data_IF_744572360374
#
_entry.id   IF_744572360374
#
_cell.length_a   1.000
_cell.length_b   1.000
_cell.length_c   1.000
_cell.angle_alpha   90.00
_cell.angle_beta   90.00
_cell.angle_gamma   90.00
#
_symmetry.space_group_name_H-M   'P 1'
#
loop_
_entity.id
_entity.type
_entity.pdbx_description
1 polymer ?
#
# COMPACT_ATOMS: atom_id res chain seq x y z
N UNK A 1 -28.30 -1.84 -2.64
CA UNK A 1 -27.09 -1.94 -3.52
C UNK A 1 -26.93 -2.30 -4.86
N UNK A 2 -26.81 -1.67 -5.72
CA UNK A 2 -26.96 -1.43 -6.99
C UNK A 2 -26.23 -2.65 -7.89
N UNK A 3 -26.68 -3.08 -8.60
CA UNK A 3 -25.84 -3.98 -10.03
C UNK A 3 -24.38 -3.44 -10.19
N UNK A 4 -24.99 -2.23 -10.94
CA UNK A 4 -23.86 -1.46 -11.25
C UNK A 4 -22.41 -1.12 -9.89
N UNK A 5 -22.63 -0.77 -9.20
CA UNK A 5 -21.65 -0.43 -8.18
C UNK A 5 -20.83 -1.94 -7.57
N UNK A 6 -21.61 -2.72 -7.58
CA UNK A 6 -20.66 -4.39 -7.19
C UNK A 6 -19.91 -4.82 -8.45
N UNK A 7 -20.50 -4.43 -9.98
CA UNK A 7 -19.45 -4.88 -10.94
C UNK A 7 -18.59 -4.23 -11.18
N UNK A 8 -18.63 -2.84 -11.01
CA UNK A 8 -17.44 -1.64 -10.92
C UNK A 8 -16.31 -2.16 -9.58
N UNK A 9 -16.94 -2.42 -8.54
CA UNK A 9 -15.66 -2.42 -7.07
C UNK A 9 -15.23 -4.41 -7.90
N UNK A 10 -16.26 -5.15 -8.23
CA UNK A 10 -15.36 -6.27 -8.87
C UNK A 10 -14.53 -6.37 -9.60
N UNK A 11 -14.68 -5.32 -10.96
CA UNK A 11 -14.03 -5.17 -12.06
C UNK A 11 -12.57 -4.43 -11.21
N UNK A 12 -12.67 -3.54 -10.52
CA UNK A 12 -11.72 -2.78 -10.14
C UNK A 12 -10.71 -3.81 -9.25
N UNK A 13 -11.54 -4.40 -8.37
CA UNK A 13 -10.54 -5.05 -7.41
C UNK A 13 -10.00 -6.57 -8.07
N UNK A 14 -10.82 -7.24 -8.88
CA UNK A 14 -9.62 -8.03 -9.60
C UNK A 14 -8.61 -7.62 -10.51
N UNK A 15 -8.52 -6.18 -10.83
CA UNK A 15 -8.19 -5.79 -12.02
C UNK A 15 -6.41 -5.68 -10.83
N UNK A 16 -6.90 -4.89 -9.99
CA UNK A 16 -5.71 -4.85 -8.82
C UNK A 16 -5.16 -6.21 -8.40
N UNK A 17 -5.67 -7.36 -7.57
CA UNK A 17 -5.69 -8.36 -7.47
C UNK A 17 -4.72 -8.98 -8.50
N UNK A 18 -5.41 -8.86 -9.96
CA UNK A 18 -4.74 -10.05 -11.12
C UNK A 18 -3.11 -8.92 -11.40
N UNK A 19 -3.23 -7.39 -11.04
CA UNK A 19 -1.46 -6.96 -11.43
C UNK A 19 -1.01 -7.29 -10.13
N UNK A 20 -1.31 -6.92 -8.94
CA UNK A 20 -0.73 -7.57 -7.58
C UNK A 20 -0.13 -9.15 -7.88
N UNK A 21 -0.85 -10.07 -8.25
CA UNK A 21 -0.45 -11.70 -8.61
C UNK A 21 -0.03 -11.69 -9.71
N UNK A 22 0.06 -11.32 -10.73
CA UNK A 22 1.14 -10.72 -11.84
C UNK A 22 2.25 -10.65 -12.01
N UNK A 23 2.24 -9.36 -10.86
CA UNK A 23 4.30 -8.99 -11.19
C UNK A 23 5.04 -9.99 -10.25
N UNK A 24 6.34 -10.08 -10.77
CA UNK A 24 8.00 -10.45 -10.47
C UNK A 24 8.09 -9.95 -9.16
N UNK A 25 8.53 -10.30 -8.16
CA UNK A 25 9.36 -9.55 -7.43
C UNK A 25 10.51 -8.54 -8.26
N UNK A 26 10.29 -7.36 -8.55
CA UNK A 26 11.62 -6.65 -9.09
C UNK A 26 12.14 -5.68 -8.31
N UNK A 27 11.46 -5.60 -7.02
CA UNK A 27 12.14 -4.27 -6.56
C UNK A 27 13.40 -4.37 -5.69
N UNK A 28 13.87 -5.64 -5.67
CA UNK A 28 15.18 -6.00 -4.90
C UNK A 28 16.18 -6.28 -6.08
N UNK A 29 15.98 -7.03 -7.33
CA UNK A 29 17.20 -6.63 -8.20
C UNK A 29 17.60 -5.03 -8.83
N UNK A 30 16.48 -4.62 -8.27
CA UNK A 30 16.44 -3.31 -8.58
C UNK A 30 17.45 -2.40 -7.76
N UNK A 31 16.67 -2.55 -6.49
CA UNK A 31 17.36 -1.95 -5.28
C UNK A 31 19.09 -2.52 -5.55
N UNK A 32 19.33 -3.68 -5.73
CA UNK A 32 20.47 -3.92 -5.61
C UNK A 32 21.52 -3.62 -6.91
N UNK A 33 21.03 -3.20 -8.28
CA UNK A 33 21.34 -2.59 -9.29
C UNK A 33 21.85 -1.40 -9.47
N UNK A 34 20.65 -0.96 -8.70
CA UNK A 34 20.63 1.19 -8.51
C UNK A 34 21.96 1.40 -7.63
N UNK A 35 21.59 0.56 -6.46
CA UNK A 35 23.06 1.07 -5.33
C UNK A 35 24.14 0.64 -6.14
N UNK A 36 24.57 -0.48 -6.69
CA UNK A 36 25.64 -0.81 -7.48
C UNK A 36 26.01 0.09 -8.50
N UNK A 37 25.09 0.77 -9.39
CA UNK A 37 25.63 1.53 -10.10
C UNK A 37 25.99 2.90 -9.43
N UNK A 38 25.11 3.46 -8.64
CA UNK A 38 25.51 4.94 -7.63
C UNK A 38 26.24 4.94 -6.87
N UNK A 39 26.42 4.24 -6.35
CA UNK A 39 27.61 4.20 -5.39
C UNK A 39 27.11 5.34 -4.07
N UNK A 40 28.45 6.21 -4.30
CA UNK A 40 28.00 7.45 -3.30
C UNK A 40 26.94 8.12 -3.51
N UNK A 41 26.33 8.23 -4.46
CA UNK A 41 24.65 8.75 -4.81
C UNK A 41 24.25 8.11 -4.70
N UNK A 42 23.35 7.46 -3.15
CA UNK A 42 22.98 6.24 -2.92
C UNK A 42 21.83 6.66 -2.15
N UNK A 43 21.58 8.28 -1.89
CA UNK A 43 19.91 8.90 -1.84
C UNK A 43 19.36 9.21 -2.97
N UNK A 44 19.62 8.76 -4.14
CA UNK A 44 19.30 9.32 -5.30
C UNK A 44 18.69 8.14 -5.53
N UNK A 45 19.45 6.88 -5.45
CA UNK A 45 18.99 5.48 -5.57
C UNK A 45 18.19 4.76 -5.16
N UNK A 46 17.99 5.37 -3.85
CA UNK A 46 16.86 4.88 -2.40
C UNK A 46 15.64 5.39 -3.01
N UNK A 47 16.20 7.05 -3.16
CA UNK A 47 14.40 7.79 -4.44
C UNK A 47 13.58 7.12 -5.04
N UNK A 48 15.04 6.96 -6.25
CA UNK A 48 14.24 5.60 -7.78
C UNK A 48 13.72 4.72 -6.88
N UNK A 49 14.48 4.03 -6.70
CA UNK A 49 13.67 2.61 -5.84
C UNK A 49 12.02 2.90 -5.14
N UNK A 50 12.10 3.87 -4.48
CA UNK A 50 10.75 4.28 -3.81
C UNK A 50 10.04 4.93 -5.19
N UNK A 51 10.20 5.44 -6.55
CA UNK A 51 9.42 5.42 -7.35
C UNK A 51 9.25 4.57 -7.88
N UNK A 52 9.83 3.22 -8.56
CA UNK A 52 9.81 2.22 -8.64
C UNK A 52 8.82 1.09 -7.55
N UNK A 53 9.00 1.32 -6.40
CA UNK A 53 8.05 0.61 -5.47
C UNK A 53 6.45 1.47 -5.63
N UNK A 54 5.99 2.91 -5.78
CA UNK A 54 5.13 3.20 -5.81
C UNK A 54 4.46 3.05 -7.07
N UNK A 55 5.14 2.24 -8.30
CA UNK A 55 4.16 2.45 -9.34
C UNK A 55 4.21 1.00 -9.74
N UNK A 56 4.34 -0.04 -8.81
CA UNK A 56 4.19 -1.26 -9.04
C UNK A 56 3.19 -1.49 -8.13
N UNK A 57 2.25 -2.33 -8.84
CA UNK A 57 0.95 -2.98 -8.06
C UNK A 57 1.47 -3.62 -6.92
N UNK A 58 1.05 -3.13 -5.49
CA UNK A 58 0.88 -4.46 -4.38
C UNK A 58 -0.15 -4.55 -3.60
N UNK A 59 -0.01 -5.59 -2.31
CA UNK A 59 -1.04 -5.61 -1.94
C UNK A 59 -1.17 -4.95 -1.02
N UNK A 60 -0.45 -4.59 0.29
CA UNK A 60 -0.27 -2.95 0.91
C UNK A 60 -0.58 -1.82 0.65
N UNK A 61 -0.14 -1.17 -0.72
CA UNK A 61 -0.58 0.18 -1.12
C UNK A 61 -1.36 0.06 -1.82
N UNK A 62 -1.89 -0.46 -3.26
CA UNK A 62 -2.31 0.00 -3.95
C UNK A 62 -3.97 -0.23 -4.15
N UNK A 63 -4.46 -1.52 -2.89
CA UNK A 63 -5.48 -1.41 -2.89
C UNK A 63 -5.82 -0.81 -1.87
N UNK A 64 -5.64 -0.16 -0.76
CA UNK A 64 -5.68 0.87 -0.46
C UNK A 64 -6.00 2.32 -0.85
N UNK A 65 -4.70 2.67 -1.41
CA UNK A 65 -4.85 4.10 -1.93
C UNK A 65 -5.70 4.19 -2.98
N UNK A 66 -5.97 3.38 -3.76
CA UNK A 66 -7.09 3.50 -5.22
C UNK A 66 -8.47 3.08 -4.76
N UNK A 67 -8.63 2.15 -3.55
CA UNK A 67 -10.04 2.42 -2.81
C UNK A 67 -10.30 3.58 -1.89
N UNK A 68 -9.18 4.66 -1.45
CA UNK A 68 -10.15 5.35 -0.80
C UNK A 68 -9.98 6.71 -2.04
N UNK A 69 -8.95 6.82 -2.91
CA UNK A 69 -8.99 7.50 -3.89
C UNK A 69 -10.62 7.73 -4.46
N UNK A 70 -10.77 6.93 -4.40
CA UNK A 70 -11.64 6.69 -5.39
C UNK A 70 -13.26 7.09 -4.63
N UNK A 71 -13.25 6.91 -3.29
CA UNK A 71 -14.11 7.62 -2.29
C UNK A 71 -14.32 9.12 -1.95
N UNK A 72 -13.11 9.95 -2.92
CA UNK A 72 -12.87 11.27 -2.43
C UNK A 72 -14.01 11.97 -3.48
N UNK A 73 -14.46 13.36 -3.22
CA UNK A 73 -15.36 13.82 -4.47
C UNK A 73 -14.58 14.82 -5.54
N UNK A 74 -13.04 14.67 -4.75
CA UNK A 74 -12.46 15.53 -6.11
C UNK A 74 -10.87 15.02 -6.04
N UNK A 75 -10.08 15.19 -7.05
CA UNK A 75 -8.58 14.69 -7.40
C UNK A 75 -8.41 15.34 -6.38
N UNK A 76 -8.11 16.28 -5.85
CA UNK A 76 -7.79 17.60 -4.82
C UNK A 76 -7.56 16.33 -3.47
N UNK A 77 -8.71 15.98 -3.10
CA UNK A 77 -9.11 15.47 -1.85
C UNK A 77 -8.56 13.63 -2.30
N UNK A 78 -8.42 13.30 -3.10
CA UNK A 78 -8.09 12.05 -3.70
C UNK A 78 -6.16 11.85 -3.29
N UNK A 79 -5.74 12.90 -4.00
CA UNK A 79 -4.45 13.18 -3.30
C UNK A 79 -4.25 13.42 -1.94
N UNK A 80 -5.16 14.28 -1.16
CA UNK A 80 -4.80 14.26 -0.11
C UNK A 80 -4.97 13.07 0.82
N UNK A 81 -5.63 12.45 0.77
CA UNK A 81 -6.15 10.81 0.99
C UNK A 81 -5.16 10.13 0.62
N UNK A 82 -4.05 10.07 -0.25
CA UNK A 82 -2.89 9.22 -0.75
C UNK A 82 -1.90 9.90 0.14
N UNK A 83 -1.65 11.29 -0.09
CA UNK A 83 -0.64 11.50 1.05
C UNK A 83 -0.60 11.42 2.32
N UNK A 84 -1.42 11.60 2.83
CA UNK A 84 -2.08 11.02 4.43
C UNK A 84 -1.61 9.57 4.58
N UNK A 85 -2.08 8.62 3.78
CA UNK A 85 -1.60 7.35 4.05
C UNK A 85 -0.19 6.58 3.63
N UNK A 86 0.17 8.17 2.45
CA UNK A 86 1.75 7.36 2.00
C UNK A 86 2.81 8.29 3.49
N UNK A 87 2.64 9.41 4.04
CA UNK A 87 3.02 10.36 4.65
C UNK A 87 3.08 9.04 6.20
N UNK A 88 2.01 8.24 6.13
CA UNK A 88 1.88 7.64 7.82
C UNK A 88 2.94 6.46 7.44
N UNK A 89 3.26 6.08 6.15
CA UNK A 89 4.35 4.76 5.54
C UNK A 89 5.19 5.33 5.58
N UNK A 90 5.50 6.45 5.20
CA UNK A 90 7.07 7.14 5.28
C UNK A 90 7.58 7.31 6.43
N UNK A 91 6.43 7.73 7.46
CA UNK A 91 7.11 7.99 9.05
C UNK A 91 7.81 6.66 9.95
N UNK A 92 6.75 5.88 9.51
CA UNK A 92 7.30 3.94 10.15
C UNK A 92 8.20 4.07 9.13
N UNK A 93 8.50 3.81 8.04
CA UNK A 93 9.88 3.58 7.00
C UNK A 93 11.28 4.36 8.02
N UNK A 94 10.76 5.65 7.71
CA UNK A 94 11.81 6.23 8.33
C UNK A 94 12.58 5.82 9.81
N UNK A 95 11.54 5.70 10.94
CA UNK A 95 11.60 5.42 11.70
C UNK A 95 12.31 3.96 12.12
N UNK A 96 12.05 2.89 11.40
CA UNK A 96 12.38 1.39 11.37
C UNK A 96 13.48 2.24 10.55
N UNK A 97 14.03 2.35 9.78
CA UNK A 97 15.48 2.46 8.98
C UNK A 97 16.40 3.11 9.74
N UNK A 98 16.04 4.34 11.05
CA UNK A 98 16.63 4.76 12.07
C UNK A 98 16.92 3.94 13.04
N UNK A 99 16.13 2.90 13.29
CA UNK A 99 16.30 2.19 14.17
C UNK A 99 17.40 0.83 14.04
N UNK A 100 17.19 0.86 12.44
CA UNK A 100 17.88 -0.77 11.96
C UNK A 100 19.46 -0.53 12.06
N UNK A 101 19.32 1.16 11.09
CA UNK A 101 20.93 1.48 11.68
C UNK A 101 21.62 1.33 13.00
N UNK A 102 20.87 1.49 14.14
CA UNK A 102 21.36 1.32 15.62
C UNK A 102 21.52 0.18 16.39
N UNK A 103 20.43 -0.70 15.44
CA UNK A 103 20.18 -1.97 16.15
C UNK A 103 20.23 -3.18 15.22
N UNK A 104 21.17 -3.56 14.69
CA UNK A 104 21.09 -4.94 13.70
C UNK A 104 20.68 -5.88 14.03
N UNK A 105 20.66 -6.15 15.31
CA UNK A 105 20.71 -7.46 15.39
C UNK A 105 18.97 -8.18 15.98
N UNK A 106 18.18 -7.10 16.28
CA UNK A 106 16.39 -7.89 16.39
C UNK A 106 15.66 -8.31 15.34
N UNK A 107 16.38 -8.02 14.24
CA UNK A 107 15.00 -8.34 13.07
C UNK A 107 15.69 -9.42 12.28
N UNK A 108 14.88 -10.71 12.53
CA UNK A 108 15.35 -12.12 11.93
C UNK A 108 13.88 -12.41 12.23
N UNK A 109 13.36 -12.41 10.75
CA UNK A 109 11.72 -13.45 11.56
C UNK A 109 11.19 -13.19 9.71
N UNK A 110 11.04 -14.36 9.04
CA UNK A 110 10.71 -15.14 8.02
C UNK A 110 8.89 -14.96 7.96
N UNK A 111 8.05 -14.91 9.23
CA UNK A 111 6.50 -14.91 9.45
C UNK A 111 5.73 -13.93 9.43
N UNK A 112 6.18 -12.72 9.54
CA UNK A 112 5.63 -11.67 9.63
C UNK A 112 4.77 -10.82 8.71
N UNK A 113 5.50 -11.34 7.32
CA UNK A 113 4.73 -10.68 6.33
C UNK A 113 3.19 -11.58 6.51
N UNK A 114 3.15 -12.93 6.23
CA UNK A 114 1.56 -13.29 6.27
C UNK A 114 1.04 -12.60 7.65
N UNK A 115 1.30 -12.52 8.68
CA UNK A 115 0.28 -11.48 10.07
C UNK A 115 0.13 -10.39 9.02
N UNK A 116 1.08 -9.54 8.95
CA UNK A 116 0.80 -7.84 8.25
C UNK A 116 -0.34 -8.04 7.11
N UNK A 117 -0.41 -9.25 6.48
CA UNK A 117 -1.52 -9.05 5.26
C UNK A 117 -2.53 -9.55 5.66
N UNK A 118 -2.97 -10.46 6.93
CA UNK A 118 -3.99 -10.66 7.83
C UNK A 118 -4.67 -9.07 8.29
N UNK A 119 -3.77 -8.54 8.87
CA UNK A 119 -4.42 -7.64 9.86
C UNK A 119 -4.35 -6.28 8.82
N UNK A 120 -4.04 -5.74 7.87
CA UNK A 120 -3.83 -5.17 7.15
C UNK A 120 -5.20 -5.33 5.91
N UNK A 121 -6.05 -6.81 6.17
CA UNK A 121 -7.17 -7.08 5.22
C UNK A 121 -8.09 -6.83 6.71
N UNK A 122 -7.76 -7.38 7.24
CA UNK A 122 -9.31 -7.59 8.45
C UNK A 122 -9.34 -6.22 9.05
N UNK A 123 -8.26 -4.76 8.77
CA UNK A 123 -8.57 -3.29 9.27
C UNK A 123 -9.40 -3.00 7.81
N UNK A 124 -9.02 -3.71 6.57
CA UNK A 124 -9.48 -3.30 5.52
C UNK A 124 -11.04 -3.51 5.63
N UNK A 125 -11.26 -4.68 5.29
CA UNK A 125 -12.65 -5.41 5.67
C UNK A 125 -13.68 -4.38 7.06
N UNK A 126 -13.10 -4.51 7.87
CA UNK A 126 -13.77 -3.57 9.33
C UNK A 126 -14.01 -2.25 8.47
N UNK A 127 -13.08 -1.08 8.11
CA UNK A 127 -13.43 0.02 7.69
C UNK A 127 -14.38 -0.26 6.67
N UNK A 128 -14.38 -0.76 5.95
CA UNK A 128 -15.32 -1.34 4.37
C UNK A 128 -16.79 -1.41 5.14
N UNK A 129 -16.72 -2.45 5.98
CA UNK A 129 -17.96 -2.53 6.85
C UNK A 129 -19.04 -1.67 7.61
N UNK A 130 -18.02 -1.20 8.39
CA UNK A 130 -18.44 0.18 8.94
C UNK A 130 -18.85 1.24 8.15
N UNK A 131 -18.65 1.43 6.88
CA UNK A 131 -18.67 2.39 5.75
C UNK A 131 -19.82 2.06 5.18
N UNK A 132 -20.27 0.82 5.19
CA UNK A 132 -21.58 -0.09 4.09
C UNK A 132 -22.51 0.23 5.36
N UNK A 133 -22.31 0.09 6.28
CA UNK A 133 -23.39 -0.09 7.85
C UNK A 133 -24.23 1.52 8.06
N UNK A 134 -23.22 2.16 8.26
CA UNK A 134 -23.34 3.92 8.23
C UNK A 134 -24.08 4.30 7.67
N UNK A 135 -24.25 3.78 6.38
CA UNK A 135 -25.14 4.45 5.29
C UNK A 135 -26.63 3.98 5.69
N UNK A 136 -26.44 3.17 6.44
CA UNK A 136 -28.22 2.56 6.75
C UNK A 136 -28.87 3.38 7.93
N UNK A 137 -28.06 3.22 8.63
CA UNK A 137 -28.56 3.66 10.33
C UNK A 137 -28.85 5.63 9.63
N UNK A 138 -28.68 5.98 8.77
CA UNK A 138 -28.42 8.08 9.15
C UNK A 138 -29.07 8.34 8.07
N UNK A 139 -30.46 7.37 7.48
CA UNK A 139 -31.47 7.67 5.98
C UNK A 139 -32.50 8.11 6.10
N UNK A 140 -32.26 9.24 7.31
CA UNK A 140 -33.82 9.25 7.78
C UNK A 140 -33.94 11.19 7.93
N UNK A 141 -32.51 11.78 8.33
CA UNK A 141 -32.26 13.77 8.32
C UNK A 141 -31.76 14.18 7.98
N UNK A 142 -32.03 14.69 7.09
CA UNK A 142 -31.30 15.91 6.53
C UNK A 142 -29.75 16.42 6.35
N UNK A 143 -29.05 15.89 5.02
CA UNK A 143 -28.12 16.47 4.72
C UNK A 143 -26.94 15.33 4.39
N UNK A 144 -26.96 15.40 2.83
CA UNK A 144 -25.97 13.82 2.32
C UNK A 144 -24.61 14.07 2.48
N UNK A 145 -24.21 14.28 3.57
CA UNK A 145 -23.12 13.74 4.24
C UNK A 145 -22.95 12.30 3.96
N UNK A 146 -22.01 12.22 2.70
CA UNK A 146 -22.44 10.86 2.31
C UNK A 146 -20.76 10.22 3.59
N UNK A 147 -20.85 9.25 3.72
CA UNK A 147 -20.06 8.59 5.28
C UNK A 147 -18.66 8.31 4.36
N UNK A 148 -17.74 9.42 4.59
CA UNK A 148 -16.14 9.37 3.74
C UNK A 148 -15.28 8.82 4.64
N UNK A 149 -14.29 8.21 4.13
CA UNK A 149 -13.10 7.56 5.30
C UNK A 149 -12.49 8.72 5.93
N UNK A 150 -12.57 8.98 6.98
CA UNK A 150 -11.68 9.96 8.02
C UNK A 150 -10.20 9.49 7.46
N UNK A 151 -9.55 10.59 7.41
CA UNK A 151 -8.26 11.06 7.18
C UNK A 151 -7.29 9.99 8.17
N UNK A 152 -8.13 10.09 9.77
CA UNK A 152 -7.71 9.29 10.68
C UNK A 152 -7.52 7.70 10.29
N UNK A 153 -8.28 6.98 9.79
CA UNK A 153 -8.52 5.87 9.39
C UNK A 153 -7.83 5.86 8.00
N UNK A 154 -7.35 6.45 7.35
CA UNK A 154 -6.37 6.58 6.47
C UNK A 154 -4.56 6.42 6.81
N UNK A 155 -4.86 7.15 7.82
CA UNK A 155 -3.39 7.36 8.58
C UNK A 155 -3.42 5.75 9.29
N UNK A 156 -3.75 5.21 9.83
CA UNK A 156 -4.05 3.97 10.40
C UNK A 156 -3.28 3.13 9.57
N UNK A 157 -4.71 2.53 8.41
CA UNK A 157 -4.34 1.82 7.21
C UNK A 157 -2.78 1.86 6.75
N UNK A 158 -1.77 3.65 6.74
CA UNK A 158 -0.53 3.66 5.93
C UNK A 158 0.31 3.12 6.94
N UNK A 159 0.04 3.21 8.78
CA UNK A 159 0.57 2.65 9.51
C UNK A 159 0.84 1.16 9.54
N UNK A 160 0.12 0.64 9.62
CA UNK A 160 -0.45 -0.96 9.64
C UNK A 160 -0.02 -1.50 8.40
N UNK A 161 0.07 -0.99 7.05
CA UNK A 161 0.67 -1.31 5.77
C UNK A 161 1.90 -1.28 5.99
N UNK A 162 2.63 -0.14 6.64
CA UNK A 162 4.20 -0.31 6.49
C UNK A 162 5.51 -1.57 6.83
N UNK A 163 3.93 -2.18 7.94
CA UNK A 163 5.08 -3.30 8.31
C UNK A 163 5.32 -4.60 7.41
N UNK A 164 4.32 -4.30 6.15
CA UNK A 164 4.04 -5.28 4.65
C UNK A 164 5.57 -5.57 4.57
N UNK A 165 5.54 -6.42 3.27
CA UNK A 165 6.51 -7.22 2.87
C UNK A 165 7.91 -5.82 2.64
N UNK A 166 7.19 -4.87 2.19
CA UNK A 166 8.19 -3.89 2.02
C UNK A 166 8.99 -3.03 3.23
N UNK A 167 8.87 -3.47 4.69
CA UNK A 167 9.29 -3.51 6.03
C UNK A 167 10.62 -4.19 5.24
N UNK A 168 10.81 -5.24 4.61
CA UNK A 168 12.06 -5.99 4.57
C UNK A 168 13.02 -4.96 3.39
N UNK A 169 12.48 -4.71 2.44
CA UNK A 169 13.27 -3.80 1.55
C UNK A 169 14.11 -2.75 2.41
N UNK A 170 13.09 -1.84 3.33
CA UNK A 170 13.54 -0.51 3.84
C UNK A 170 14.65 -1.40 4.90
N UNK A 171 14.61 -2.26 5.36
CA UNK A 171 15.40 -2.93 6.46
C UNK A 171 16.44 -3.84 5.40
N UNK A 172 16.75 -4.22 4.16
CA UNK A 172 17.57 -4.51 3.47
C UNK A 172 18.50 -3.69 3.12
N UNK A 173 17.65 -2.65 2.57
CA UNK A 173 18.70 -1.51 1.57
C UNK A 173 19.03 -0.93 2.90
N UNK A 174 18.96 -0.46 4.05
CA UNK A 174 19.42 0.12 5.03
C UNK A 174 20.77 -0.61 5.59
N UNK A 175 20.84 -2.07 5.98
CA UNK A 175 21.67 -2.77 6.15
C UNK A 175 23.05 -2.39 4.72
N UNK A 176 22.33 -2.76 3.66
CA UNK A 176 23.51 -2.72 2.37
C UNK A 176 23.98 -0.88 2.37
N UNK A 177 23.36 -0.21 2.89
CA UNK A 177 24.23 1.13 2.70
C UNK A 177 24.66 1.39 3.84
N UNK A 178 24.89 0.41 5.45
CA UNK A 178 25.49 0.87 6.33
C UNK A 178 27.07 0.73 6.28
N UNK A 179 27.79 0.73 4.81
CA UNK A 179 29.44 0.88 5.02
C UNK A 179 29.73 2.09 4.05
N UNK A 180 28.44 2.63 3.34
CA UNK A 180 28.88 3.87 2.32
C UNK A 180 28.28 4.91 3.13
N UNK A 181 26.98 4.70 4.24
CA UNK A 181 26.21 5.55 5.00
C UNK A 181 26.41 6.11 6.44
N UNK A 182 26.78 6.79 7.08
CA UNK A 182 26.66 7.41 8.50
C UNK A 182 25.75 7.06 8.85
N UNK A 183 25.64 6.32 10.59
CA UNK A 183 24.42 5.63 11.04
C UNK A 183 23.46 6.44 11.66
N UNK A 184 23.82 7.86 11.79
CA UNK A 184 23.15 8.72 12.08
C UNK A 184 21.49 9.14 10.60
N UNK A 185 22.48 8.78 9.65
CA UNK A 185 21.78 9.25 8.80
C UNK A 185 20.66 7.86 8.14
N UNK A 186 20.87 6.70 8.90
CA UNK A 186 19.79 5.50 8.50
C UNK A 186 18.36 5.72 8.35
N UNK A 187 17.93 6.91 9.06
CA UNK A 187 16.35 7.60 8.81
C UNK A 187 16.30 7.98 7.46
N UNK A 188 17.26 8.30 6.89
CA UNK A 188 17.02 9.00 5.14
C UNK A 188 16.70 8.00 4.19
N UNK A 189 16.78 6.87 4.40
CA UNK A 189 16.56 5.32 3.61
C UNK A 189 14.83 5.18 3.52
N UNK A 190 14.38 5.31 4.60
CA UNK A 190 13.10 5.01 5.22
C UNK A 190 12.07 6.25 4.06
N UNK A 191 12.79 7.35 4.18
CA UNK A 191 12.23 8.64 4.05
C UNK A 191 11.98 8.79 2.58
N UNK A 192 13.46 8.60 1.93
CA UNK A 192 13.89 8.76 0.67
C UNK A 192 12.81 8.15 -0.04
N UNK A 193 12.71 6.34 0.50
CA UNK A 193 11.82 5.51 0.01
C UNK A 193 10.70 5.42 -0.23
N UNK A 194 10.12 6.19 1.14
CA UNK A 194 8.67 6.91 1.19
C UNK A 194 8.52 8.04 0.34
N UNK A 195 9.18 9.06 0.33
CA UNK A 195 9.07 10.10 -0.54
C UNK A 195 8.70 9.54 -2.24
N UNK A 196 9.85 9.10 -2.40
CA UNK A 196 9.84 8.41 -4.03
C UNK A 196 8.26 7.59 -4.49
N UNK A 197 8.15 6.48 -3.23
CA UNK A 197 6.93 5.95 -3.30
C UNK A 197 5.20 6.73 -3.50
N UNK A 198 5.39 7.92 -2.58
CA UNK A 198 4.39 8.54 -2.81
C UNK A 198 4.00 9.61 -3.53
N UNK A 199 5.14 9.99 -4.27
CA UNK A 199 5.35 10.64 -5.63
C UNK A 199 4.81 9.97 -6.73
N UNK A 200 4.66 8.56 -7.11
CA UNK A 200 4.64 7.46 -7.36
C UNK A 200 3.16 6.99 -7.53
N UNK A 201 2.73 6.85 -6.19
CA UNK A 201 1.45 6.62 -5.95
C UNK A 201 0.44 7.82 -5.80
N UNK A 202 1.24 8.81 -6.02
CA UNK A 202 -0.05 10.12 -6.35
C UNK A 202 -0.38 10.20 -7.77
N UNK A 203 0.77 10.13 -8.79
CA UNK A 203 0.86 9.53 -10.09
C UNK A 203 -0.54 8.84 -10.53
N UNK A 204 -0.23 7.98 -10.06
CA UNK A 204 -1.14 6.41 -10.05
C UNK A 204 -2.43 6.67 -9.87
N UNK A 205 -2.68 7.20 -8.66
CA UNK A 205 -4.00 7.49 -8.15
C UNK A 205 -4.78 8.76 -8.69
N UNK A 206 -4.12 9.64 -9.31
CA UNK A 206 -3.99 10.92 -10.19
C UNK A 206 -4.96 10.52 -11.24
N UNK A 207 -4.13 9.40 -12.10
CA UNK A 207 -4.62 8.85 -13.43
C UNK A 207 -5.76 8.11 -12.95
N UNK A 208 -5.69 7.36 -12.55
CA UNK A 208 -7.24 5.98 -12.37
C UNK A 208 -8.17 7.19 -11.67
N UNK A 209 -8.07 8.08 -10.91
CA UNK A 209 -9.28 8.93 -10.76
C UNK A 209 -9.53 9.54 -12.13
N UNK A 210 -8.76 10.10 -12.62
CA UNK A 210 -9.34 11.16 -13.93
C UNK A 210 -9.93 9.71 -14.80
N UNK A 211 -9.08 8.92 -15.06
CA UNK A 211 -9.70 7.89 -16.46
C UNK A 211 -10.96 7.21 -15.65
N UNK A 212 -11.50 6.91 -14.47
CA UNK A 212 -12.55 6.37 -13.43
C UNK A 212 -13.99 7.25 -13.81
N UNK A 213 -13.74 8.87 -13.64
CA UNK A 213 -14.45 9.81 -13.37
C UNK A 213 -14.64 9.74 -14.93
N UNK A 214 -14.18 9.78 -15.99
CA UNK A 214 -14.15 10.35 -17.12
C UNK A 214 -14.87 9.55 -17.75
N UNK A 215 -14.52 7.93 -17.40
CA UNK A 215 -15.71 6.69 -18.22
C UNK A 215 -17.17 6.88 -17.30
N UNK A 216 -16.85 7.34 -15.33
CA UNK A 216 -18.40 6.75 -15.26
C UNK A 216 -19.28 7.66 -14.79
N UNK A 217 -18.39 9.22 -15.08
CA UNK A 217 -18.95 10.31 -14.86
C UNK A 217 -19.78 10.64 -13.53
N UNK A 218 -20.07 9.44 -12.73
CA UNK A 218 -20.85 9.29 -11.70
C UNK A 218 -20.36 9.11 -10.23
N UNK A 219 -19.76 10.25 -9.34
CA UNK A 219 -18.90 10.44 -8.10
C UNK A 219 -19.32 9.06 -6.98
N UNK A 220 -20.77 9.63 -6.94
CA UNK A 220 -21.77 8.92 -5.76
C UNK A 220 -21.28 6.86 -6.08
N UNK A 221 -21.51 6.74 -7.76
CA UNK A 221 -20.98 5.20 -7.97
C UNK A 221 -19.58 5.03 -7.91
N UNK A 222 -18.71 5.33 -7.83
CA UNK A 222 -17.11 5.58 -7.70
C UNK A 222 -17.04 5.72 -6.38
N UNK A 223 -17.46 6.54 -5.53
CA UNK A 223 -17.69 6.35 -3.87
C UNK A 223 -18.06 5.13 -2.96
N UNK A 224 -19.16 4.40 -3.77
CA UNK A 224 -19.72 3.22 -3.51
C UNK A 224 -18.96 2.32 -4.00
N UNK A 225 -18.45 2.70 -5.33
CA UNK A 225 -17.79 1.39 -5.48
C UNK A 225 -16.50 1.23 -4.90
N UNK A 226 -15.38 2.14 -4.15
CA UNK A 226 -14.38 2.65 -3.73
C UNK A 226 -15.10 1.74 -1.74
N UNK A 227 -15.61 1.74 -1.79
CA UNK A 227 -16.29 0.70 -0.22
C UNK A 227 -16.06 -0.25 -1.04
N UNK A 228 -16.46 -0.77 -1.47
CA UNK A 228 -16.95 -2.21 -2.10
C UNK A 228 -15.69 -2.60 -2.24
N UNK A 229 -14.71 -2.32 -2.95
CA UNK A 229 -13.29 -2.16 -3.34
C UNK A 229 -12.72 -3.08 -2.32
N UNK A 230 -12.57 -1.81 -1.55
CA UNK A 230 -11.91 -1.43 0.18
C UNK A 230 -12.11 -2.96 0.83
N UNK A 231 -13.61 -3.80 0.40
CA UNK A 231 -13.97 -4.82 1.39
C UNK A 231 -13.16 -6.42 0.68
N UNK A 232 -13.77 -5.93 -0.79
CA UNK A 232 -13.09 -7.06 -1.85
C UNK A 232 -11.67 -7.04 -1.14
N UNK A 233 -10.99 -5.96 -1.73
CA UNK A 233 -9.24 -5.97 -1.23
C UNK A 233 -8.85 -6.65 -0.05
N UNK A 234 -9.72 -6.73 0.70
CA UNK A 234 -9.30 -6.68 2.07
C UNK A 234 -9.86 -8.36 2.47
N UNK A 235 -10.51 -9.05 2.18
CA UNK A 235 -10.66 -10.10 1.69
C UNK A 235 -10.05 -10.84 0.89
N UNK A 236 -9.23 -10.20 0.26
CA UNK A 236 -8.05 -10.91 -0.55
C UNK A 236 -6.69 -10.67 0.33
N UNK A 237 -6.76 -9.81 0.89
CA UNK A 237 -5.31 -9.93 1.68
C UNK A 237 -5.68 -10.57 2.60
N UNK A 238 -6.72 -11.01 3.22
CA UNK A 238 -6.80 -11.88 4.79
C UNK A 238 -6.87 -13.43 3.84
N UNK A 239 -7.14 -13.72 2.87
CA UNK A 239 -7.04 -14.88 1.92
C UNK A 239 -5.52 -15.42 1.72
N UNK A 240 -4.86 -13.93 0.91
CA UNK A 240 -3.52 -14.06 0.70
C UNK A 240 -2.75 -14.50 2.18
N UNK A 241 -2.56 -14.00 3.34
CA UNK A 241 -1.69 -13.85 4.66
C UNK A 241 -2.17 -15.61 4.85
N UNK A 242 -3.57 -15.83 5.04
CA UNK A 242 -3.87 -17.08 5.31
C UNK A 242 -2.92 -18.25 4.69
N UNK A 243 -3.31 -18.15 3.29
CA UNK A 243 -2.81 -19.11 2.62
C UNK A 243 -1.49 -19.15 2.75
N UNK A 244 -0.58 -17.90 2.62
CA UNK A 244 0.84 -17.49 2.89
C UNK A 244 1.71 -18.34 4.45
N UNK A 245 0.56 -18.93 5.29
CA UNK A 245 0.73 -19.72 6.27
C UNK A 245 0.75 -21.15 6.59
N UNK A 246 0.26 -21.47 4.79
CA UNK A 246 -0.09 -23.20 4.55
C UNK A 246 1.15 -23.69 4.26
N UNK A 247 1.45 -25.07 4.74
CA UNK A 247 2.59 -25.56 3.72
C UNK A 247 2.57 -25.25 2.86
N UNK A 248 1.96 -25.40 2.09
CA UNK A 248 2.14 -25.06 0.75
C UNK A 248 2.47 -24.00 -0.21
N UNK A 249 1.83 -22.67 0.56
CA UNK A 249 1.85 -21.81 0.78
C UNK A 249 3.36 -20.91 0.72
N UNK A 250 3.95 -21.51 2.40
CA UNK A 250 5.53 -21.54 2.55
C UNK A 250 6.79 -22.04 1.48
N UNK A 251 6.08 -23.29 0.65
CA UNK A 251 7.20 -24.13 -0.06
C UNK A 251 6.83 -23.49 -1.53
N UNK A 252 5.65 -22.62 -2.34
CA UNK A 252 5.45 -21.93 -3.28
C UNK A 252 6.64 -20.62 -3.13
N UNK A 253 6.82 -20.10 -1.68
CA UNK A 253 7.64 -18.98 -1.38
C UNK A 253 8.76 -18.96 -1.75
N UNK A 254 9.04 -20.27 -1.16
CA UNK A 254 10.59 -20.67 -1.45
C UNK A 254 10.99 -21.08 -2.39
N UNK A 255 10.25 -21.74 -3.42
CA UNK A 255 10.69 -21.89 -5.12
C UNK A 255 10.55 -20.77 -5.61
N UNK A 256 10.07 -19.83 -5.42
CA UNK A 256 9.76 -18.27 -6.01
C UNK A 256 11.07 -17.73 -5.46
N UNK A 257 11.85 -17.49 -4.40
CA UNK A 257 12.84 -17.04 -3.98
C UNK A 257 13.97 -17.54 -4.50
N UNK A 258 13.77 -19.13 -4.25
CA UNK A 258 14.48 -19.42 -5.58
C UNK A 258 15.05 -19.23 -6.91
N UNK A 259 13.94 -18.16 -7.56
CA UNK A 259 14.46 -18.58 -9.19
C UNK A 259 14.14 -17.04 -9.46
N UNK A 260 14.54 -16.09 -8.53
CA UNK A 260 14.86 -15.08 -8.86
C UNK A 260 16.06 -14.30 -8.17
#
# INVERSE_FOLDING_TARGET
>A
MRRKELALAAVISSAIAVAILSMPDVLRPAAESLLRALGLYWPAAVLLIGVIHGLKPDEHTWPITVSYGMMQESLGKAMISTGVFAGALTLVWASLSALTSQVLSFFQGEGLEAYVDIVVGLTMVTVAGALLTWRRGHGASGGSREARADYKVIWVHGVAAAFGGDFFIVFYMTVILLPVMPASMGFAVGLLLGLGSWASQSAVVAMMYKGLIKAVRDVSLLTSAGRLSLLFLGAFMIGLGAFSLTDVGQVLRRLAAALT
#
